data_IF_190583445996
#
_entry.id   IF_190583445996
#
_cell.length_a   1.000
_cell.length_b   1.000
_cell.length_c   1.000
_cell.angle_alpha   90.00
_cell.angle_beta   90.00
_cell.angle_gamma   90.00
#
_symmetry.space_group_name_H-M   'P 1'
#
loop_
_entity.id
_entity.type
_entity.pdbx_description
1 polymer ?
#
# COMPACT_ATOMS: atom_id res chain seq x y z
N UNK A 1 20.07 7.89 5.50
CA UNK A 1 20.53 8.01 4.47
C UNK A 1 20.57 9.45 4.30
N UNK A 2 21.28 9.88 2.83
CA UNK A 2 20.55 11.69 3.22
C UNK A 2 19.69 11.48 1.88
N UNK A 3 19.06 12.39 2.22
CA UNK A 3 17.84 12.69 1.08
C UNK A 3 17.95 12.89 0.17
N UNK A 4 17.66 13.09 -1.00
CA UNK A 4 18.60 13.72 -2.90
C UNK A 4 17.03 14.67 -3.01
N UNK A 5 17.48 15.18 -3.63
CA UNK A 5 16.98 16.49 -4.05
C UNK A 5 17.14 16.94 -5.30
N UNK A 6 16.43 18.14 -6.47
CA UNK A 6 16.93 18.31 -7.30
C UNK A 6 17.86 19.58 -6.95
N UNK A 7 19.07 19.03 -8.33
CA UNK A 7 20.54 19.91 -7.75
C UNK A 7 21.66 18.99 -7.57
N UNK A 8 20.94 18.05 -6.90
CA UNK A 8 22.08 17.04 -6.37
C UNK A 8 23.02 16.36 -7.22
N UNK A 9 24.00 15.67 -7.11
CA UNK A 9 24.60 14.94 -8.03
C UNK A 9 25.42 13.66 -7.25
N UNK A 10 25.71 12.57 -8.69
CA UNK A 10 26.77 11.30 -7.79
C UNK A 10 25.88 10.29 -8.08
N UNK A 11 26.48 9.17 -8.12
CA UNK A 11 26.24 7.39 -8.15
C UNK A 11 24.45 7.83 -7.66
N UNK A 12 24.31 8.02 -6.72
CA UNK A 12 22.87 7.59 -5.83
C UNK A 12 21.80 8.14 -6.43
N UNK A 13 22.10 9.13 -7.67
CA UNK A 13 20.99 9.80 -8.52
C UNK A 13 20.96 9.01 -9.72
N UNK A 14 22.43 8.75 -10.19
CA UNK A 14 22.17 7.53 -10.97
C UNK A 14 21.52 6.26 -11.13
N UNK A 15 21.40 5.76 -9.82
CA UNK A 15 21.08 4.59 -9.17
C UNK A 15 19.18 4.94 -9.77
N UNK A 16 18.63 6.15 -9.14
CA UNK A 16 17.08 6.24 -8.81
C UNK A 16 16.78 6.76 -10.13
N UNK A 17 17.60 7.17 -11.29
CA UNK A 17 17.16 7.55 -12.65
C UNK A 17 17.15 6.11 -13.26
N UNK A 18 18.09 4.84 -13.29
CA UNK A 18 18.02 3.76 -13.89
C UNK A 18 16.97 3.07 -13.25
N UNK A 19 16.09 3.27 -11.93
CA UNK A 19 15.03 2.36 -11.39
C UNK A 19 13.88 3.17 -12.10
N UNK A 20 14.17 4.19 -12.25
CA UNK A 20 12.64 5.13 -12.62
C UNK A 20 12.43 4.59 -14.19
N UNK A 21 13.44 4.41 -14.93
CA UNK A 21 13.48 4.29 -15.98
C UNK A 21 13.43 2.69 -16.82
N UNK A 22 13.93 1.81 -15.95
CA UNK A 22 13.39 0.24 -15.55
C UNK A 22 11.66 0.63 -15.36
N UNK A 23 11.18 1.20 -14.61
CA UNK A 23 9.78 1.49 -14.32
C UNK A 23 8.66 2.20 -15.36
N UNK A 24 9.84 2.33 -16.33
CA UNK A 24 9.50 3.10 -17.50
C UNK A 24 8.61 4.67 -17.19
N UNK A 25 9.16 5.14 -16.26
CA UNK A 25 8.43 6.59 -15.70
C UNK A 25 9.57 7.61 -16.56
N UNK A 26 10.69 7.40 -16.99
CA UNK A 26 12.06 7.94 -17.67
C UNK A 26 12.32 7.61 -18.86
N UNK A 27 12.30 8.08 -19.87
CA UNK A 27 12.77 8.07 -21.16
C UNK A 27 14.23 8.04 -21.42
N UNK A 28 14.80 6.77 -21.82
CA UNK A 28 16.06 6.47 -21.51
C UNK A 28 16.58 7.38 -22.61
N UNK A 29 17.49 8.22 -22.63
CA UNK A 29 17.93 9.58 -23.44
C UNK A 29 19.03 8.53 -24.10
N UNK A 30 18.97 7.58 -24.27
CA UNK A 30 20.69 6.95 -25.34
C UNK A 30 19.95 7.17 -26.82
N UNK A 31 18.42 7.84 -27.31
CA UNK A 31 18.27 7.24 -28.32
C UNK A 31 18.30 8.57 -29.45
N UNK A 32 18.89 9.59 -28.40
CA UNK A 32 19.42 11.24 -29.31
C UNK A 32 20.80 11.18 -29.22
N UNK A 33 21.29 10.98 -29.58
CA UNK A 33 22.99 11.14 -30.21
C UNK A 33 23.38 12.08 -31.14
N UNK A 34 21.97 12.80 -31.77
CA UNK A 34 22.04 14.00 -32.43
C UNK A 34 22.11 15.65 -32.24
N UNK A 35 22.23 15.75 -30.63
CA UNK A 35 21.62 16.92 -30.58
C UNK A 35 23.00 17.40 -29.47
N UNK A 36 23.87 16.51 -29.03
CA UNK A 36 25.41 17.26 -28.59
C UNK A 36 24.60 17.29 -27.06
N UNK A 37 23.83 16.76 -26.58
CA UNK A 37 23.62 17.06 -24.95
C UNK A 37 23.97 16.14 -24.34
N UNK A 38 25.08 16.28 -23.77
CA UNK A 38 25.76 15.13 -22.52
C UNK A 38 24.50 15.18 -21.64
N UNK A 39 23.07 14.77 -21.36
CA UNK A 39 22.72 14.93 -20.06
C UNK A 39 23.82 14.51 -18.89
N UNK A 40 23.91 14.90 -17.83
CA UNK A 40 24.78 14.53 -16.84
C UNK A 40 24.57 13.66 -16.62
N UNK A 41 24.36 12.29 -16.49
CA UNK A 41 23.24 11.10 -16.13
C UNK A 41 23.65 10.95 -14.21
N UNK A 42 24.49 11.43 -13.61
CA UNK A 42 24.88 12.05 -12.11
C UNK A 42 24.27 13.01 -11.48
N UNK A 43 23.30 14.00 -12.53
CA UNK A 43 22.74 15.22 -12.29
C UNK A 43 20.98 14.53 -11.94
N UNK A 44 20.62 15.58 -10.60
CA UNK A 44 19.22 15.31 -10.39
C UNK A 44 18.19 16.52 -10.97
N UNK A 45 18.50 16.30 -12.38
CA UNK A 45 17.65 17.43 -13.05
C UNK A 45 16.11 17.07 -13.01
N UNK A 46 15.37 18.45 -14.16
CA UNK A 46 13.87 19.01 -14.11
C UNK A 46 13.44 17.58 -14.45
N UNK A 47 13.46 16.31 -15.64
CA UNK A 47 13.33 15.41 -15.85
C UNK A 47 13.41 14.54 -14.78
N UNK A 48 14.32 13.93 -14.07
CA UNK A 48 14.14 13.00 -12.74
C UNK A 48 13.30 13.69 -11.82
N UNK A 49 13.27 15.03 -11.33
CA UNK A 49 12.30 15.89 -10.35
C UNK A 49 10.96 15.12 -10.82
N UNK A 50 10.36 15.55 -12.07
CA UNK A 50 9.25 15.11 -12.38
C UNK A 50 8.81 13.88 -12.35
N UNK A 51 9.94 12.89 -12.66
CA UNK A 51 9.57 11.49 -12.96
C UNK A 51 9.75 10.91 -11.08
N UNK A 52 10.19 11.40 -10.49
CA UNK A 52 10.41 11.34 -8.86
C UNK A 52 9.02 11.50 -8.25
N UNK A 53 8.25 12.68 -8.43
CA UNK A 53 6.79 12.99 -8.09
C UNK A 53 6.10 12.14 -9.13
N UNK A 54 6.13 11.73 -9.98
CA UNK A 54 5.07 11.25 -10.78
C UNK A 54 5.07 9.33 -10.21
N UNK A 55 6.04 9.19 -9.34
CA UNK A 55 6.63 8.29 -8.84
C UNK A 55 5.49 7.86 -7.48
N UNK A 56 5.96 8.98 -6.43
CA UNK A 56 5.45 9.68 -5.45
C UNK A 56 3.92 9.48 -5.99
N UNK A 57 3.66 10.39 -6.27
CA UNK A 57 2.09 10.12 -6.80
C UNK A 57 1.53 8.77 -6.83
N UNK A 58 1.89 8.26 -7.51
CA UNK A 58 1.73 6.72 -8.37
C UNK A 58 1.26 5.88 -7.08
N UNK A 59 2.31 6.13 -6.40
CA UNK A 59 2.96 5.04 -5.22
C UNK A 59 2.18 5.37 -3.90
N UNK A 60 1.51 6.59 -3.87
CA UNK A 60 0.68 7.33 -2.33
C UNK A 60 1.37 7.76 -1.79
N UNK A 61 3.00 8.29 -2.27
CA UNK A 61 4.16 8.82 -1.25
C UNK A 61 3.56 10.16 -1.11
N UNK A 62 4.02 10.96 -0.27
CA UNK A 62 4.50 12.61 0.10
C UNK A 62 5.23 13.31 -1.33
N UNK A 63 4.07 13.96 -2.08
CA UNK A 63 4.30 13.70 -3.85
C UNK A 63 5.47 15.56 -3.39
N UNK A 64 6.64 15.41 -2.56
CA UNK A 64 7.58 16.29 -2.58
C UNK A 64 8.84 16.60 -3.78
N UNK A 65 8.98 15.64 -3.95
CA UNK A 65 10.42 15.64 -5.29
C UNK A 65 11.51 15.35 -4.45
N UNK A 66 11.34 14.75 -3.25
CA UNK A 66 12.71 14.52 -2.54
C UNK A 66 12.73 12.84 -2.82
N UNK A 67 13.69 12.53 -2.54
CA UNK A 67 13.79 11.11 -2.29
C UNK A 67 14.56 10.62 -1.29
N UNK A 68 14.04 10.87 0.30
CA UNK A 68 14.20 9.99 1.22
C UNK A 68 13.63 8.65 1.73
N UNK A 69 13.83 8.60 2.69
CA UNK A 69 13.50 6.40 2.92
C UNK A 69 12.28 5.74 2.58
N UNK A 70 11.63 6.41 2.85
CA UNK A 70 9.85 6.21 2.21
C UNK A 70 9.83 6.12 0.50
N UNK A 71 10.75 7.01 -0.12
CA UNK A 71 10.53 7.07 -1.59
C UNK A 71 11.59 6.06 -2.28
N UNK A 72 12.88 5.53 -1.41
CA UNK A 72 13.82 4.73 -1.92
C UNK A 72 13.40 3.48 -1.42
N UNK A 73 12.92 3.05 -0.47
CA UNK A 73 12.05 1.63 -0.20
C UNK A 73 11.47 0.96 -1.11
N UNK A 74 10.27 1.98 -1.32
CA UNK A 74 9.22 1.81 -2.63
C UNK A 74 9.52 1.86 -3.94
N UNK A 75 11.20 2.86 -3.80
CA UNK A 75 11.67 2.19 -5.27
C UNK A 75 12.38 1.08 -5.74
N UNK A 76 12.45 0.72 -4.28
CA UNK A 76 13.59 -0.83 -4.82
C UNK A 76 12.17 -1.80 -4.58
N UNK A 77 11.21 -1.79 -4.25
CA UNK A 77 10.09 -2.56 -3.89
C UNK A 77 9.10 -2.89 -5.47
N UNK A 78 9.55 -1.35 -6.08
CA UNK A 78 9.10 -1.53 -7.24
C UNK A 78 9.51 -2.11 -8.16
N UNK A 79 10.89 -2.03 -7.95
CA UNK A 79 12.10 -2.69 -8.83
C UNK A 79 12.40 -4.51 -8.80
N UNK A 80 11.57 -4.79 -7.85
CA UNK A 80 11.49 -6.64 -8.14
C UNK A 80 10.11 -7.28 -8.68
N UNK A 81 10.65 -7.32 -9.75
CA UNK A 81 9.68 -8.78 -10.77
C UNK A 81 9.21 -9.62 -10.15
N UNK A 82 8.50 -10.76 -10.64
CA UNK A 82 8.16 -11.97 -10.49
C UNK A 82 8.74 -13.07 -10.99
N UNK A 83 9.44 -13.46 -9.84
CA UNK A 83 11.04 -14.46 -10.71
C UNK A 83 12.47 -13.62 -11.05
N UNK A 84 12.31 -12.70 -10.48
CA UNK A 84 13.85 -12.01 -10.23
C UNK A 84 14.45 -12.35 -9.01
N UNK A 85 13.73 -13.22 -8.17
CA UNK A 85 14.38 -13.87 -6.68
C UNK A 85 13.47 -14.78 -6.65
N UNK A 86 13.86 -16.00 -5.51
CA UNK A 86 13.15 -16.44 -4.70
C UNK A 86 12.40 -15.88 -3.88
N UNK A 87 11.21 -16.09 -3.89
CA UNK A 87 10.78 -15.68 -2.99
C UNK A 87 9.88 -17.12 -1.80
N UNK A 88 10.26 -16.77 -0.65
CA UNK A 88 9.63 -17.48 0.61
C UNK A 88 9.38 -16.90 2.10
N UNK A 89 9.19 -17.48 2.99
CA UNK A 89 8.50 -17.00 4.66
C UNK A 89 10.28 -17.35 5.35
N UNK A 90 10.51 -15.98 5.50
CA UNK A 90 11.92 -15.72 6.41
C UNK A 90 11.35 -14.86 7.24
N UNK A 91 11.31 -15.46 8.94
CA UNK A 91 11.53 -15.07 10.15
C UNK A 91 12.41 -13.26 10.48
N UNK A 92 13.43 -13.53 9.83
CA UNK A 92 14.17 -12.52 10.32
C UNK A 92 14.95 -11.80 9.16
N UNK A 93 13.99 -12.14 8.49
CA UNK A 93 14.38 -10.92 6.63
C UNK A 93 12.66 -10.69 5.78
N UNK A 94 11.95 -10.63 6.27
CA UNK A 94 10.29 -10.37 6.00
C UNK A 94 10.61 -9.86 4.14
N UNK A 95 9.76 -10.64 3.45
CA UNK A 95 10.63 -10.00 2.12
C UNK A 95 9.01 -9.35 1.60
N UNK A 96 9.42 -8.39 0.94
CA UNK A 96 8.11 -6.76 0.49
C UNK A 96 9.01 -6.77 -0.69
N UNK A 97 7.48 -6.38 -1.68
CA UNK A 97 7.82 -6.02 -3.13
C UNK A 97 6.74 -5.82 -3.49
N UNK A 98 6.82 -5.48 -5.26
CA UNK A 98 5.54 -6.10 -6.30
C UNK A 98 5.77 -7.62 -6.36
N UNK A 99 6.86 -7.98 -6.71
CA UNK A 99 6.62 -9.33 -7.03
C UNK A 99 5.63 -10.13 -6.16
N UNK A 100 5.91 -9.93 -4.78
CA UNK A 100 5.25 -10.25 -3.51
C UNK A 100 3.92 -10.50 -3.73
N UNK A 101 3.23 -9.25 -4.50
CA UNK A 101 2.17 -8.51 -4.72
C UNK A 101 1.30 -9.06 -5.79
N UNK A 102 2.20 -9.64 -6.47
CA UNK A 102 2.18 -10.00 -7.81
C UNK A 102 2.10 -11.57 -8.06
N UNK A 103 2.44 -12.16 -6.85
CA UNK A 103 2.32 -13.45 -6.59
C UNK A 103 0.94 -13.61 -5.81
N UNK A 104 0.79 -13.32 -4.79
CA UNK A 104 -0.25 -12.90 -3.94
C UNK A 104 -1.46 -12.41 -4.57
N UNK A 105 -1.76 -11.85 -5.91
CA UNK A 105 -2.73 -11.43 -6.36
C UNK A 105 -3.04 -12.40 -7.59
N UNK A 106 -1.70 -13.59 -8.11
CA UNK A 106 -2.04 -14.95 -9.14
C UNK A 106 -2.87 -16.01 -7.94
N UNK A 107 -1.99 -16.31 -6.28
CA UNK A 107 -2.52 -17.08 -5.87
C UNK A 107 -4.15 -17.07 -5.52
N UNK A 108 -4.30 -15.62 -5.24
CA UNK A 108 -6.03 -15.02 -4.81
C UNK A 108 -6.46 -14.96 -6.16
N UNK A 109 -6.04 -15.35 -7.43
CA UNK A 109 -7.31 -15.48 -8.87
C UNK A 109 -7.26 -17.29 -8.46
N UNK A 110 -6.49 -18.05 -8.51
CA UNK A 110 -6.76 -19.35 -8.37
C UNK A 110 -7.59 -19.84 -7.17
N UNK A 111 -7.86 -18.97 -6.18
CA UNK A 111 -8.14 -19.44 -4.95
C UNK A 111 -7.22 -19.68 -4.09
N UNK A 112 -6.08 -19.89 -3.59
CA UNK A 112 -5.29 -20.12 -2.80
C UNK A 112 -4.79 -19.35 -1.81
N UNK A 113 -5.27 -17.81 -2.41
CA UNK A 113 -5.05 -16.77 -0.92
C UNK A 113 -6.19 -16.09 -0.96
N UNK A 114 -6.58 -15.73 0.29
CA UNK A 114 -7.72 -14.74 1.19
C UNK A 114 -7.12 -13.52 1.72
N UNK A 115 -5.96 -12.97 1.90
CA UNK A 115 -5.39 -12.08 2.39
C UNK A 115 -5.33 -10.89 1.42
N UNK A 116 -5.22 -9.63 1.66
CA UNK A 116 -4.86 -8.51 1.13
C UNK A 116 -3.89 -8.35 0.50
N UNK A 117 -3.64 -8.22 -0.94
CA UNK A 117 -2.51 -8.21 -1.04
C UNK A 117 -2.10 -6.78 -1.01
N UNK A 118 -0.89 -7.10 -0.04
CA UNK A 118 -0.30 -6.00 0.73
C UNK A 118 1.27 -6.59 0.22
N UNK A 119 1.48 -7.16 -0.64
CA UNK A 119 3.20 -7.10 -0.95
C UNK A 119 4.12 -7.74 0.23
N UNK A 120 3.53 -8.20 1.67
CA UNK A 120 4.15 -9.00 2.93
C UNK A 120 4.22 -10.36 2.06
N UNK A 121 5.62 -11.04 2.19
CA UNK A 121 5.45 -12.64 2.17
C UNK A 121 5.41 -13.12 3.67
N UNK A 122 4.19 -13.07 4.23
CA UNK A 122 3.99 -13.50 5.56
C UNK A 122 3.37 -15.38 5.65
N UNK A 123 2.92 -15.72 6.58
CA UNK A 123 2.71 -16.75 6.48
C UNK A 123 1.43 -17.11 5.80
N UNK A 124 0.42 -16.25 6.19
CA UNK A 124 -0.41 -16.45 4.94
C UNK A 124 -0.13 -16.87 3.46
N UNK A 125 0.45 -15.87 2.89
CA UNK A 125 1.16 -16.13 1.67
C UNK A 125 1.77 -17.57 1.67
N UNK A 126 2.75 -17.50 2.71
CA UNK A 126 3.42 -18.70 2.36
C UNK A 126 2.22 -20.16 2.58
N UNK A 127 1.29 -20.61 3.38
CA UNK A 127 0.61 -21.02 3.21
C UNK A 127 -0.32 -21.73 2.17
N UNK A 128 -0.72 -19.89 1.74
CA UNK A 128 -1.88 -20.01 0.14
C UNK A 128 -0.25 -20.99 -0.90
N UNK A 129 0.71 -20.26 -0.69
CA UNK A 129 1.59 -21.27 -1.91
C UNK A 129 1.90 -22.43 -1.74
N UNK A 130 1.82 -22.75 -0.51
CA UNK A 130 1.88 -24.57 0.38
C UNK A 130 1.03 -25.02 -0.60
N UNK A 131 -0.56 -24.83 -0.41
CA UNK A 131 -1.66 -25.03 -0.49
C UNK A 131 -2.10 -25.23 -2.49
N UNK A 132 -1.35 -23.97 -3.40
CA UNK A 132 -1.25 -24.35 -4.11
C UNK A 132 -0.30 -25.57 -4.93
N UNK A 133 1.15 -25.68 -4.38
CA UNK A 133 1.88 -26.37 -4.22
C UNK A 133 1.42 -27.82 -4.44
N UNK A 134 0.49 -27.82 -3.38
CA UNK A 134 -0.28 -29.95 -3.64
C UNK A 134 -0.78 -29.87 -4.02
N UNK A 135 -1.73 -28.98 -4.53
CA UNK A 135 -2.99 -29.19 -5.68
C UNK A 135 -2.51 -29.23 -7.23
N UNK A 136 -1.29 -28.54 -7.41
CA UNK A 136 -0.66 -28.55 -8.59
C UNK A 136 0.62 -29.73 -8.91
N UNK A 137 0.63 -30.46 -7.90
CA UNK A 137 1.35 -31.64 -7.95
C UNK A 137 2.65 -31.14 -7.94
N UNK A 138 3.27 -30.07 -7.29
CA UNK A 138 4.66 -29.21 -6.90
C UNK A 138 5.23 -29.73 -5.69
N UNK A 139 6.32 -29.84 -4.87
CA UNK A 139 7.02 -30.00 -3.63
C UNK A 139 6.30 -28.77 -2.84
N UNK A 140 5.62 -29.46 -1.91
CA UNK A 140 4.64 -28.37 -1.15
C UNK A 140 5.63 -27.80 0.57
N UNK A 141 7.24 -26.28 -0.35
CA UNK A 141 7.90 -25.94 0.33
C UNK A 141 7.47 -24.92 0.98
N UNK A 142 6.38 -24.40 0.39
CA UNK A 142 6.01 -22.90 0.45
C UNK A 142 6.90 -21.89 -0.38
N UNK A 143 7.94 -21.91 -1.19
CA UNK A 143 8.72 -21.44 -1.77
C UNK A 143 8.69 -21.22 -3.15
N UNK A 144 8.74 -20.04 -3.55
CA UNK A 144 8.19 -19.65 -5.02
C UNK A 144 9.77 -19.76 -5.71
N UNK A 145 10.03 -20.86 -5.88
CA UNK A 145 11.17 -21.32 -6.88
C UNK A 145 10.80 -21.32 -8.40
N UNK A 146 11.66 -21.34 -9.46
CA UNK A 146 11.69 -21.62 -11.03
C UNK A 146 10.62 -22.46 -11.12
N UNK A 147 10.26 -23.48 -10.61
CA UNK A 147 9.10 -24.82 -10.83
C UNK A 147 7.76 -23.86 -10.54
N UNK A 148 7.30 -23.22 -9.44
CA UNK A 148 6.20 -23.05 -8.81
C UNK A 148 6.13 -21.58 -9.67
N UNK A 149 7.39 -20.71 -10.56
CA UNK A 149 7.03 -19.71 -11.35
C UNK A 149 6.61 -20.28 -12.77
N UNK A 150 7.07 -21.21 -13.02
CA UNK A 150 6.36 -21.85 -14.45
C UNK A 150 5.27 -22.58 -14.29
N UNK A 151 4.71 -23.05 -13.57
CA UNK A 151 3.36 -23.28 -12.50
C UNK A 151 2.37 -22.53 -12.72
N UNK A 152 2.77 -21.56 -12.22
CA UNK A 152 1.68 -19.89 -12.58
C UNK A 152 1.79 -19.15 -13.73
N UNK A 153 2.82 -19.38 -14.68
CA UNK A 153 2.82 -18.60 -15.40
C UNK A 153 1.84 -19.56 -16.36
N UNK A 154 2.08 -20.62 -16.67
CA UNK A 154 0.55 -21.24 -17.37
C UNK A 154 -0.42 -21.28 -17.27
N UNK A 155 -0.82 -21.20 -15.78
CA UNK A 155 -2.16 -21.25 -15.34
C UNK A 155 -2.88 -19.96 -14.78
N UNK A 156 -1.83 -18.50 -15.14
CA UNK A 156 -2.62 -17.22 -15.11
C UNK A 156 -2.96 -17.08 -16.53
N UNK A 157 -3.14 -17.34 -17.48
CA UNK A 157 -3.44 -17.14 -18.94
C UNK A 157 -4.79 -18.05 -19.08
N UNK A 158 -5.21 -18.61 -18.22
CA UNK A 158 -6.41 -19.51 -17.90
C UNK A 158 -7.24 -19.41 -17.35
N UNK A 159 -7.18 -18.74 -15.59
CA UNK A 159 -7.96 -18.45 -14.52
C UNK A 159 -7.54 -16.79 -14.65
N UNK A 160 -8.66 -15.97 -14.69
CA UNK A 160 -8.59 -14.88 -14.30
C UNK A 160 -10.32 -14.82 -13.90
N UNK A 161 -10.25 -14.07 -12.94
CA UNK A 161 -11.22 -12.89 -12.20
C UNK A 161 -11.96 -14.04 -11.19
N UNK A 162 -11.16 -14.83 -10.53
CA UNK A 162 -11.64 -15.47 -9.35
C UNK A 162 -11.59 -15.01 -7.90
N UNK A 163 -10.41 -13.69 -7.80
CA UNK A 163 -10.32 -12.93 -6.59
C UNK A 163 -11.54 -12.49 -6.55
N UNK A 164 -11.86 -13.07 -4.41
CA UNK A 164 -13.03 -13.34 -3.79
C UNK A 164 -12.74 -11.62 -2.97
N UNK A 165 -11.91 -11.25 -2.83
CA UNK A 165 -11.77 -9.65 -2.79
C UNK A 165 -12.40 -8.80 -3.78
N UNK A 166 -12.11 -9.01 -4.88
CA UNK A 166 -12.03 -7.95 -6.16
C UNK A 166 -13.62 -8.16 -6.34
N UNK A 167 -14.21 -9.47 -6.20
CA UNK A 167 -16.05 -9.46 -5.72
C UNK A 167 -16.29 -8.62 -5.07
N UNK A 168 -16.13 -8.65 -3.07
CA UNK A 168 -16.27 -7.82 -2.42
C UNK A 168 -16.24 -6.60 -2.59
N UNK A 169 -14.94 -5.87 -3.22
CA UNK A 169 -14.93 -4.62 -3.35
C UNK A 169 -15.80 -4.07 -4.56
N UNK A 170 -16.31 -4.57 -5.50
CA UNK A 170 -16.99 -4.73 -6.24
C UNK A 170 -18.31 -4.76 -5.66
N UNK A 171 -18.66 -5.34 -4.93
CA UNK A 171 -20.34 -4.97 -4.63
C UNK A 171 -20.15 -4.46 -3.19
N UNK A 172 -19.10 -3.78 -2.47
CA UNK A 172 -19.06 -2.70 -1.63
C UNK A 172 -19.34 -1.59 -2.31
N UNK A 173 -18.67 -1.53 -3.47
CA UNK A 173 -18.47 0.14 -4.43
C UNK A 173 -20.40 0.36 -4.87
N UNK A 174 -20.47 -0.99 -5.62
CA UNK A 174 -22.23 -1.26 -6.12
C UNK A 174 -22.95 -0.92 -4.96
N UNK A 175 -23.08 -1.18 -3.59
CA UNK A 175 -23.57 -1.10 -2.47
C UNK A 175 -23.13 0.96 -1.87
N UNK A 176 -22.66 0.73 -1.92
CA UNK A 176 -21.85 3.06 -1.85
C UNK A 176 -22.79 3.44 -2.48
N UNK A 177 -23.43 3.13 -4.21
CA UNK A 177 -23.84 3.70 -4.90
C UNK A 177 -22.76 5.16 -5.21
N UNK A 178 -22.95 6.02 -6.15
CA UNK A 178 -21.85 6.86 -6.92
C UNK A 178 -22.20 8.07 -5.62
N UNK A 179 -22.83 7.98 -4.78
CA UNK A 179 -24.08 9.30 -4.01
C UNK A 179 -22.26 9.83 -2.51
N UNK A 180 -22.09 10.64 -2.89
CA UNK A 180 -21.06 11.44 -1.89
C UNK A 180 -21.87 11.63 -0.74
N UNK A 181 -22.70 12.12 -0.75
CA UNK A 181 -23.76 12.44 0.43
C UNK A 181 -23.79 11.09 1.78
N UNK A 182 -22.77 11.43 2.79
CA UNK A 182 -22.52 10.50 3.73
C UNK A 182 -21.53 10.10 4.43
N UNK A 183 -20.44 10.45 3.03
CA UNK A 183 -19.22 9.99 3.06
C UNK A 183 -18.54 10.82 3.75
N UNK A 184 -17.22 10.51 4.69
CA UNK A 184 -16.67 11.27 5.49
C UNK A 184 -15.36 11.42 4.73
N UNK A 185 -15.07 12.81 4.15
CA UNK A 185 -13.91 13.07 3.81
C UNK A 185 -12.98 13.87 4.71
N UNK A 186 -11.74 12.86 5.00
CA UNK A 186 -10.63 14.27 5.71
C UNK A 186 -9.93 15.31 4.11
N UNK A 187 -9.92 16.47 4.86
CA UNK A 187 -9.05 17.16 4.12
C UNK A 187 -7.88 17.69 4.97
N UNK A 188 -6.45 17.79 4.41
CA UNK A 188 -5.31 17.46 4.79
C UNK A 188 -4.92 18.88 4.35
N UNK A 189 -4.74 20.34 4.98
CA UNK A 189 -4.49 21.49 4.60
C UNK A 189 -2.78 21.29 4.20
N UNK A 190 -1.96 20.31 4.22
CA UNK A 190 -0.38 19.88 4.26
C UNK A 190 0.40 20.80 5.63
N UNK A 191 1.00 21.67 5.14
CA UNK A 191 1.93 22.70 6.06
C UNK A 191 1.65 23.35 6.90
N UNK A 192 2.12 24.40 7.79
CA UNK A 192 1.24 25.09 9.04
C UNK A 192 2.49 24.95 10.28
N UNK A 193 1.81 25.38 11.48
CA UNK A 193 3.13 25.72 12.45
C UNK A 193 3.88 26.27 12.18
N UNK A 194 5.70 26.09 12.23
CA UNK A 194 7.15 26.51 11.56
C UNK A 194 7.23 26.42 10.07
N UNK A 195 6.47 25.48 9.87
CA UNK A 195 6.52 25.33 8.30
C UNK A 195 5.81 26.19 7.51
N UNK A 196 5.66 26.97 7.31
CA UNK A 196 4.98 28.24 6.64
C UNK A 196 5.31 28.00 4.86
N UNK A 197 6.39 27.22 4.36
CA UNK A 197 6.24 27.03 3.29
C UNK A 197 7.30 28.82 2.63
N UNK A 198 7.29 28.68 1.35
CA UNK A 198 7.72 30.12 0.72
C UNK A 198 6.92 31.15 1.31
N UNK A 199 7.06 32.50 1.58
CA UNK A 199 6.42 33.89 1.60
C UNK A 199 6.67 34.61 0.34
N UNK A 200 5.38 34.78 0.16
CA UNK A 200 5.41 35.80 -0.89
C UNK A 200 4.87 37.36 -0.45
N UNK A 201 5.40 38.27 -0.94
CA UNK A 201 5.23 39.65 -0.50
C UNK A 201 3.53 40.31 -1.78
N UNK A 202 2.29 40.45 -1.08
CA UNK A 202 1.55 40.59 -1.63
C UNK A 202 1.09 41.97 -1.71
N UNK A 203 -0.18 42.20 -2.28
CA UNK A 203 -0.33 43.51 -1.81
C UNK A 203 -0.74 44.09 -0.62
N UNK A 204 -1.41 43.20 -0.09
CA UNK A 204 -2.16 43.49 1.27
C UNK A 204 -1.51 42.59 2.17
N UNK A 205 0.13 42.49 2.19
CA UNK A 205 1.19 42.07 3.07
C UNK A 205 1.09 40.63 3.04
N UNK A 206 2.27 40.11 3.35
CA UNK A 206 3.34 38.73 3.05
C UNK A 206 1.94 37.44 3.00
N UNK A 207 2.13 37.00 2.45
CA UNK A 207 1.33 35.65 2.51
C UNK A 207 1.68 34.16 2.19
N UNK A 208 1.58 33.31 2.97
CA UNK A 208 2.70 32.18 3.20
C UNK A 208 1.90 30.99 2.00
N UNK A 209 2.77 29.93 1.53
CA UNK A 209 2.02 28.40 1.21
C UNK A 209 1.06 28.25 1.85
N UNK A 210 1.78 28.12 3.33
CA UNK A 210 0.68 27.38 4.39
C UNK A 210 -0.85 28.55 4.86
N UNK A 211 -0.43 29.40 4.44
CA UNK A 211 -1.91 30.79 4.21
C UNK A 211 -3.10 30.26 3.09
N UNK A 212 -2.26 30.18 2.15
CA UNK A 212 -3.42 29.61 0.79
C UNK A 212 -3.60 28.41 0.65
N UNK A 213 -3.09 27.60 1.17
CA UNK A 213 -3.24 26.32 1.12
C UNK A 213 -4.74 25.84 2.54
N UNK A 214 -4.42 26.29 3.68
CA UNK A 214 -5.45 26.59 4.75
C UNK A 214 -6.90 27.22 4.22
N UNK A 215 -6.77 28.87 3.63
CA UNK A 215 -7.72 28.73 3.00
C UNK A 215 -8.50 28.18 1.84
N UNK A 216 -7.60 27.60 0.91
CA UNK A 216 -8.52 26.49 -0.18
C UNK A 216 -8.90 25.73 0.71
N UNK A 217 -8.32 24.70 1.71
CA UNK A 217 -8.76 23.63 2.78
C UNK A 217 -10.26 23.76 3.29
N UNK A 218 -10.41 25.26 4.17
CA UNK A 218 -11.43 25.33 4.74
C UNK A 218 -12.78 26.17 3.82
N UNK A 219 -12.19 26.39 2.48
CA UNK A 219 -13.54 26.53 1.58
C UNK A 219 -13.83 25.15 1.03
N UNK A 220 -12.77 23.99 0.71
CA UNK A 220 -12.91 22.92 -0.30
C UNK A 220 -13.98 22.34 0.84
N UNK A 221 -13.66 22.31 2.55
CA UNK A 221 -14.17 21.76 3.48
C UNK A 221 -16.16 22.59 3.88
N UNK A 222 -15.96 24.16 3.56
CA UNK A 222 -17.70 24.17 3.56
C UNK A 222 -18.24 23.66 2.40
N UNK A 223 -17.84 23.40 1.19
CA UNK A 223 -18.35 23.10 -0.08
C UNK A 223 -18.83 21.72 -0.12
N UNK A 224 -18.19 21.29 0.25
CA UNK A 224 -17.95 19.47 0.72
C UNK A 224 -18.94 19.35 1.27
N UNK A 225 -19.24 19.87 3.21
CA UNK A 225 -20.51 19.63 3.73
C UNK A 225 -21.47 20.10 3.11
N UNK A 226 -21.50 21.43 2.56
CA UNK A 226 -22.86 21.42 1.88
C UNK A 226 -23.50 20.98 0.54
N UNK A 227 -23.12 20.08 0.06
CA UNK A 227 -23.01 18.68 -0.72
C UNK A 227 -23.41 17.98 0.13
N UNK A 228 -23.49 17.80 1.38
CA UNK A 228 -24.13 16.47 2.04
C UNK A 228 -23.24 15.36 2.67
N UNK A 229 -21.43 16.11 2.35
CA UNK A 229 -20.58 15.20 3.11
C UNK A 229 -20.04 15.57 4.45
N UNK A 230 -19.71 14.47 5.00
CA UNK A 230 -19.24 14.80 6.36
C UNK A 230 -17.85 14.85 6.07
N UNK A 231 -17.40 16.50 6.74
CA UNK A 231 -16.01 17.03 6.16
C UNK A 231 -15.15 16.97 7.83
N UNK A 232 -13.55 16.84 7.46
CA UNK A 232 -13.05 17.08 8.58
C UNK A 232 -11.92 18.15 8.49
N UNK A 233 -11.12 18.70 9.10
CA UNK A 233 -9.45 18.73 8.74
C UNK A 233 -8.94 17.87 9.43
N UNK A 234 -7.70 17.42 8.79
CA UNK A 234 -6.43 16.69 9.20
C UNK A 234 -5.74 16.96 10.79
N UNK A 235 -5.68 19.22 11.24
CA UNK A 235 -5.02 19.38 11.91
C UNK A 235 -6.10 20.94 11.97
N UNK A 236 -5.81 21.24 13.82
CA UNK A 236 -5.99 22.48 14.02
C UNK A 236 -5.33 23.49 12.90
N UNK A 237 -5.58 24.69 13.13
CA UNK A 237 -4.90 26.33 13.11
C UNK A 237 -3.62 26.05 13.24
N UNK A 238 -2.50 26.36 12.26
CA UNK A 238 -0.89 26.83 12.99
C UNK A 238 -0.48 25.75 13.71
N UNK A 239 -0.93 24.20 13.38
CA UNK A 239 -0.27 22.94 13.65
C UNK A 239 0.64 22.82 12.37
N UNK A 240 1.61 21.54 12.65
CA UNK A 240 2.08 20.69 11.61
C UNK A 240 2.35 19.47 12.26
N UNK A 241 1.64 18.71 12.45
CA UNK A 241 1.50 17.33 12.84
C UNK A 241 2.36 15.99 11.76
N UNK A 242 2.65 16.12 12.08
CA UNK A 242 3.59 14.53 11.72
C UNK A 242 2.68 13.71 10.74
N UNK A 243 3.10 13.33 9.10
CA UNK A 243 2.07 12.68 8.35
C UNK A 243 1.51 11.22 9.16
N UNK A 244 2.22 10.83 9.94
CA UNK A 244 1.42 9.67 10.78
C UNK A 244 0.28 10.05 11.45
N UNK A 245 0.97 11.17 12.43
CA UNK A 245 -0.38 11.85 13.10
C UNK A 245 -1.57 12.44 11.93
N UNK A 246 -1.70 12.89 11.00
CA UNK A 246 -2.25 13.20 10.30
C UNK A 246 -3.50 11.62 9.54
N UNK A 247 -2.67 11.04 9.23
CA UNK A 247 -2.98 9.56 9.02
C UNK A 247 -3.94 8.59 10.28
N UNK A 248 -3.14 9.00 11.69
CA UNK A 248 -3.83 8.60 12.39
C UNK A 248 -5.54 9.14 12.43
N UNK A 249 -5.41 10.41 12.28
CA UNK A 249 -6.48 11.11 12.63
C UNK A 249 -7.47 10.67 11.60
N UNK A 250 -7.29 10.32 10.43
CA UNK A 250 -8.22 9.41 9.19
C UNK A 250 -8.81 8.56 9.51
N UNK A 251 -7.47 7.77 9.90
CA UNK A 251 -8.28 6.34 10.61
C UNK A 251 -9.43 6.54 11.75
N UNK A 252 -8.96 7.53 12.73
CA UNK A 252 -9.76 7.48 13.85
C UNK A 252 -11.30 8.01 13.86
N UNK A 253 -11.40 9.25 12.95
CA UNK A 253 -12.51 9.37 11.90
C UNK A 253 -13.08 8.71 11.34
N UNK A 254 -13.06 7.70 10.31
CA UNK A 254 -13.01 6.04 9.85
C UNK A 254 -13.33 7.23 8.55
N UNK A 255 -12.57 7.58 8.40
CA UNK A 255 -12.86 8.50 6.90
C UNK A 255 -12.30 7.47 5.66
N UNK A 256 -13.98 8.24 4.72
CA UNK A 256 -13.84 7.05 3.04
C UNK A 256 -12.41 7.86 2.18
N UNK A 257 -12.31 8.76 2.59
CA UNK A 257 -10.85 9.53 1.51
C UNK A 257 -10.36 10.75 2.36
N UNK A 258 -8.65 10.48 2.15
CA UNK A 258 -8.15 12.03 2.52
C UNK A 258 -8.03 12.56 1.53
N UNK A 259 -8.04 13.89 1.36
CA UNK A 259 -7.53 14.86 -0.12
C UNK A 259 -5.93 15.62 0.97
N UNK A 260 -4.92 15.39 0.15
CA UNK A 260 -3.83 16.30 0.45
C UNK A 260 -3.54 17.41 -0.31
N UNK A 261 -3.56 18.54 0.41
CA UNK A 261 -3.69 19.94 -0.20
C UNK A 261 -1.61 20.53 -0.49
N UNK A 262 -1.17 20.53 -1.63
CA UNK A 262 -0.16 20.96 -1.94
C UNK A 262 0.33 22.04 -2.83
N UNK A 263 0.79 22.89 -3.39
CA UNK A 263 1.54 23.67 -4.24
C UNK A 263 2.50 22.82 -4.88
N UNK A 264 2.32 22.81 -6.31
CA UNK A 264 3.31 22.77 -7.24
C UNK A 264 4.31 23.90 -7.51
N UNK A 265 5.54 24.05 -7.18
CA UNK A 265 6.38 24.98 -7.77
C UNK A 265 7.50 24.43 -9.04
N UNK A 266 7.11 25.60 -9.60
CA UNK A 266 8.03 25.52 -11.08
C UNK A 266 8.48 27.05 -10.87
N UNK A 267 9.98 26.70 -11.58
CA UNK A 267 11.01 27.75 -10.72
C UNK A 267 11.13 28.80 -12.01
N UNK A 268 10.47 28.59 -13.41
CA UNK A 268 10.65 29.46 -14.57
C UNK A 268 9.39 29.63 -14.97
N UNK A 269 9.20 31.00 -15.21
CA UNK A 269 8.56 31.92 -15.45
C UNK A 269 7.77 31.40 -16.77
N UNK A 270 8.40 30.57 -17.82
CA UNK A 270 7.95 30.76 -19.51
C UNK A 270 7.52 29.78 -19.96
N UNK A 271 6.40 29.07 -18.87
CA UNK A 271 5.04 27.89 -19.40
C UNK A 271 4.26 28.64 -19.01
N UNK A 272 3.82 30.75 -19.23
CA UNK A 272 2.44 30.63 -19.05
C UNK A 272 2.04 30.22 -20.68
N UNK A 273 1.22 29.38 -20.92
CA UNK A 273 0.66 28.30 -21.83
C UNK A 273 0.93 27.17 -22.04
N UNK A 274 1.02 25.82 -21.32
CA UNK A 274 0.41 24.68 -21.41
C UNK A 274 -0.63 24.78 -20.75
N UNK A 275 -1.30 25.06 -21.13
CA UNK A 275 -2.66 23.97 -20.62
C UNK A 275 -2.32 22.71 -21.05
N UNK A 276 -1.80 21.46 -20.09
CA UNK A 276 -1.61 20.13 -20.41
C UNK A 276 -3.11 20.04 -21.40
N UNK A 277 -3.30 19.42 -22.53
CA UNK A 277 -4.77 18.82 -22.63
C UNK A 277 -4.72 17.81 -22.29
N UNK A 278 -6.07 17.44 -21.46
CA UNK A 278 -6.70 15.83 -20.68
C UNK A 278 -6.57 15.52 -21.99
N UNK A 279 -5.76 15.07 -22.86
CA UNK A 279 -5.80 14.09 -23.59
C UNK A 279 -4.15 13.33 -23.65
N UNK A 280 -4.63 12.41 -22.84
CA UNK A 280 -3.89 10.77 -23.30
C UNK A 280 -4.33 10.03 -22.57
N UNK A 281 -6.05 10.06 -21.78
CA UNK A 281 -6.30 9.41 -20.94
C UNK A 281 -7.45 8.40 -22.62
N UNK A 282 -6.53 7.98 -23.39
CA UNK A 282 -7.67 6.20 -24.01
C UNK A 282 -6.35 5.56 -24.63
N UNK A 283 -6.25 4.52 -23.92
CA UNK A 283 -5.54 3.38 -24.50
C UNK A 283 -4.41 2.79 -23.38
N UNK A 284 -4.47 2.13 -22.39
CA UNK A 284 -3.85 1.29 -22.26
C UNK A 284 -4.54 0.51 -21.05
N UNK A 285 -5.03 -0.43 -20.85
CA UNK A 285 -5.45 -1.85 -19.90
C UNK A 285 -6.25 -1.56 -18.83
N UNK A 286 -7.86 -1.68 -18.77
CA UNK A 286 -8.42 -1.58 -17.57
C UNK A 286 -8.00 -2.83 -16.94
N UNK A 287 -6.51 -2.49 -16.12
CA UNK A 287 -6.21 -3.19 -14.89
C UNK A 287 -6.77 -2.73 -13.34
N UNK A 288 -7.98 -3.17 -13.04
CA UNK A 288 -8.73 -3.13 -11.84
C UNK A 288 -7.31 -2.96 -10.58
N UNK A 289 -6.77 -2.46 -10.53
CA UNK A 289 -6.22 -2.72 -9.04
C UNK A 289 -6.77 -1.73 -8.27
N UNK A 290 -7.30 -2.11 -7.16
CA UNK A 290 -8.05 -1.56 -6.02
C UNK A 290 -6.64 -1.05 -5.39
N UNK A 291 -6.13 0.26 -4.45
CA UNK A 291 -5.11 0.29 -3.35
C UNK A 291 -6.00 -0.29 -2.85
N UNK A 292 -5.38 -0.75 -1.51
CA UNK A 292 -6.45 -1.07 -0.60
C UNK A 292 -6.10 0.48 0.50
N UNK A 293 -7.57 0.42 0.55
CA UNK A 293 -7.79 1.43 2.14
C UNK A 293 -7.55 0.52 3.65
N UNK A 294 -6.25 1.09 3.62
CA UNK A 294 -5.39 0.08 4.46
C UNK A 294 -4.50 1.18 5.67
N UNK A 295 -4.66 1.98 5.62
CA UNK A 295 -4.28 3.06 6.71
C UNK A 295 -3.52 2.09 8.39
N UNK A 296 -2.77 1.47 7.93
CA UNK A 296 -1.73 1.08 9.27
C UNK A 296 -0.73 2.01 9.91
N UNK A 297 -0.09 2.72 10.09
CA UNK A 297 1.12 2.88 11.04
C UNK A 297 1.83 1.72 11.26
N UNK A 298 2.77 1.27 10.19
CA UNK A 298 3.91 0.82 10.96
C UNK A 298 4.66 0.94 12.06
N UNK A 299 4.86 0.09 13.02
CA UNK A 299 5.57 0.01 14.50
C UNK A 299 7.21 -0.18 14.07
N UNK A 300 7.81 0.76 14.04
CA UNK A 300 9.46 0.69 14.37
C UNK A 300 9.54 0.75 15.01
N UNK A 301 10.28 -0.09 15.65
CA UNK A 301 10.72 -0.30 17.31
C UNK A 301 12.40 0.12 17.23
N UNK A 302 12.45 0.68 18.31
CA UNK A 302 14.16 0.66 18.63
C UNK A 302 14.61 0.00 19.84
N UNK A 303 15.61 -0.69 19.97
CA UNK A 303 16.47 -1.28 20.63
C UNK A 303 17.93 -0.61 21.14
N UNK A 304 17.72 -0.71 22.92
CA UNK A 304 18.78 -0.71 23.63
C UNK A 304 18.79 -0.72 24.86
N UNK A 305 19.96 -1.76 25.38
CA UNK A 305 20.06 -2.91 26.21
C UNK A 305 20.70 -1.70 27.94
N UNK A 306 20.52 -1.88 28.87
CA UNK A 306 21.71 -2.69 28.98
C UNK A 306 20.97 -3.64 30.52
N UNK A 307 22.20 -4.62 30.91
CA UNK A 307 21.85 -5.09 32.32
C UNK A 307 20.92 -6.08 33.38
N UNK A 308 21.29 -7.36 33.55
CA UNK A 308 21.11 -8.08 34.69
C UNK A 308 20.23 -8.10 36.24
N UNK A 309 19.55 -8.58 36.19
CA UNK A 309 19.37 -10.12 37.73
C UNK A 309 19.01 -9.09 38.84
N UNK A 310 18.39 -9.25 40.20
CA UNK A 310 17.11 -10.82 39.93
C UNK A 310 16.30 -10.79 40.79
N UNK A 311 14.85 -11.15 40.96
CA UNK A 311 14.19 -11.23 41.92
C UNK A 311 13.90 -10.91 43.55
N UNK A 312 12.80 -10.30 43.92
CA UNK A 312 12.62 -10.47 45.32
C UNK A 312 10.97 -10.33 45.17
N UNK A 313 10.67 -11.23 46.14
CA UNK A 313 8.77 -11.17 46.37
C UNK A 313 8.37 -9.78 46.91
N UNK A 314 6.75 -10.31 47.06
CA UNK A 314 6.79 -10.69 48.57
C UNK A 314 5.28 -11.33 48.56
N UNK A 315 5.40 -12.36 49.69
CA UNK A 315 4.33 -13.04 50.90
C UNK A 315 3.34 -11.51 51.04
N UNK A 316 2.60 -12.39 51.56
CA UNK A 316 1.67 -13.12 52.56
C UNK A 316 0.19 -13.09 52.02
N UNK A 317 -0.40 -14.20 52.38
CA UNK A 317 -1.34 -14.65 53.64
C UNK A 317 -3.00 -14.17 52.90
N UNK A 318 -3.73 -15.05 52.83
CA UNK A 318 -3.89 -16.44 53.94
C UNK A 318 -5.40 -16.70 54.11
N UNK A 319 -6.09 -18.37 53.45
CA UNK A 319 -6.71 -18.89 54.64
C UNK A 319 -7.06 -20.11 53.41
N UNK A 320 -7.29 -21.35 53.97
CA UNK A 320 -7.50 -22.47 53.73
C UNK A 320 -8.67 -23.02 54.41
N UNK A 321 -9.51 -24.36 54.48
CA UNK A 321 -9.39 -25.05 53.64
C UNK A 321 -11.03 -25.65 53.27
N UNK A 322 -11.11 -26.60 52.88
CA UNK A 322 -12.14 -27.45 52.39
C UNK A 322 -13.77 -28.06 51.85
N UNK A 323 -13.53 -28.69 50.99
CA UNK A 323 -14.06 -30.23 51.22
C UNK A 323 -14.30 -31.39 49.85
N UNK A 324 -14.07 -32.23 50.43
CA UNK A 324 -14.38 -33.42 49.50
C UNK A 324 -15.18 -33.12 48.46
N UNK A 325 -15.46 -34.37 47.79
CA UNK A 325 -15.30 -35.44 47.23
C UNK A 325 -15.62 -36.30 46.18
N UNK A 326 -15.48 -37.61 45.54
CA UNK A 326 -16.52 -38.17 44.62
C UNK A 326 -16.09 -37.52 43.27
N UNK A 327 -15.16 -38.52 42.16
CA UNK A 327 -14.99 -39.42 41.82
C UNK A 327 -16.43 -40.09 40.76
N UNK A 328 -16.08 -40.66 39.56
CA UNK A 328 -16.49 -41.66 39.15
C UNK A 328 -17.61 -41.41 38.06
N UNK A 329 -17.39 -42.12 36.90
CA UNK A 329 -17.40 -42.88 36.08
C UNK A 329 -18.30 -42.80 34.74
N UNK A 330 -17.76 -43.62 33.47
CA UNK A 330 -18.45 -44.56 32.70
C UNK A 330 -19.58 -43.80 31.92
N UNK A 331 -19.87 -44.58 30.41
CA UNK A 331 -18.89 -44.90 29.67
C UNK A 331 -20.13 -44.96 28.30
N UNK A 332 -19.19 -45.02 26.77
CA UNK A 332 -19.95 -44.97 25.65
C UNK A 332 -21.22 -45.97 25.77
N UNK A 333 -21.98 -45.56 24.47
CA UNK A 333 -22.15 -46.82 23.24
C UNK A 333 -22.06 -46.09 21.99
N UNK A 334 -21.94 -47.22 20.87
CA UNK A 334 -21.47 -47.52 20.01
C UNK A 334 -23.08 -48.56 19.46
N UNK A 335 -24.06 -47.84 18.05
CA UNK A 335 -24.38 -49.03 17.57
C UNK A 335 -24.28 -48.27 15.67
N UNK A 336 -23.28 -49.08 15.23
CA UNK A 336 -23.89 -49.08 13.58
C UNK A 336 -25.61 -49.67 13.30
N UNK A 337 -25.64 -49.67 11.92
CA UNK A 337 -26.05 -50.72 10.55
C UNK A 337 -27.64 -49.68 10.84
N UNK A 338 -28.12 -50.06 9.59
CA UNK A 338 -27.78 -50.70 8.16
C UNK A 338 -28.65 -49.97 6.73
N UNK A 339 -28.14 -50.28 5.91
CA UNK A 339 -29.06 -50.77 4.42
C UNK A 339 -29.63 -51.73 4.54
N UNK A 340 -30.99 -51.93 3.41
CA UNK A 340 -30.94 -52.40 2.66
C UNK A 340 -32.52 -52.47 1.17
N UNK A 341 -31.73 -52.68 0.00
CA UNK A 341 -32.06 -52.82 -1.16
C UNK A 341 -33.69 -52.63 -1.53
N UNK A 342 -34.35 -52.84 -2.96
CA UNK A 342 -33.97 -53.22 -4.03
C UNK A 342 -34.92 -53.44 -5.09
N UNK A 343 -34.81 -53.00 -6.36
CA UNK A 343 -35.81 -52.95 -7.41
C UNK A 343 -37.24 -52.09 -7.55
N UNK A 344 -37.29 -51.36 -8.42
CA UNK A 344 -37.43 -51.95 -10.11
C UNK A 344 -38.44 -51.41 -10.72
N UNK A 345 -38.29 -51.49 -11.95
CA UNK A 345 -39.66 -51.55 -13.06
C UNK A 345 -39.16 -50.35 -14.29
N UNK A 346 -39.07 -50.76 -15.50
CA UNK A 346 -39.40 -50.96 -16.83
C UNK A 346 -39.52 -49.16 -17.58
N UNK A 347 -39.16 -49.74 -18.65
CA UNK A 347 -39.89 -48.36 -19.74
C UNK A 347 -41.68 -48.93 -20.10
N UNK A 348 -41.77 -47.55 -21.32
CA UNK A 348 -42.93 -47.70 -22.00
C UNK A 348 -43.39 -46.29 -22.11
N UNK A 349 -43.10 -45.13 -23.11
CA UNK A 349 -43.68 -45.84 -24.14
C UNK A 349 -42.92 -44.85 -25.43
#
# INVERSE_FOLDING_TARGET
>A
MSSLRRGDRGIPVAEIRAALAALGLLDNSDADLTTGKHVAFDAFDDDLDHAVRAFQQHRGLLVDGVVGEATYRALKEASYRLGARTLAHQFGAPMYGDDVATLQARLQDLGFYTGLVDGHFGLQTHNGLMSYQREYGLYPDGICGPETLRSLYFLGSRVTGGSLHAIREEELVRRSGPRLSGKRIIIDPGRGGDDHGPIMNGPDGPISEADILWDLASRLEGRMTAIGMETFLSRPVGRSPSDAERAATANTVGADLMISLRCAACPAPRQRRRIVPLRQFARLGVDHRPQPRGLRAARVGGAHGITRLPHARPHVGSAAPDAHAHRADRRRLHHQCARPGSAGVRAGA
#
